data_IF_445053895266
#
_entry.id   IF_445053895266
#
_cell.length_a   1.000
_cell.length_b   1.000
_cell.length_c   1.000
_cell.angle_alpha   90.00
_cell.angle_beta   90.00
_cell.angle_gamma   90.00
#
_symmetry.space_group_name_H-M   'P 1'
#
loop_
_entity.id
_entity.type
_entity.pdbx_description
1 polymer ?
#
# COMPACT_ATOMS: atom_id res chain seq x y z
N UNK A 1 -16.12 -40.04 31.97
CA UNK A 1 -16.14 -39.61 29.79
C UNK A 1 -15.52 -38.03 30.21
N UNK A 2 -14.29 -37.85 29.65
CA UNK A 2 -13.27 -36.48 29.48
C UNK A 2 -14.02 -35.19 27.96
N UNK A 3 -14.32 -34.65 28.60
CA UNK A 3 -14.48 -33.21 27.50
C UNK A 3 -13.91 -32.17 28.26
N UNK A 4 -13.17 -31.82 28.27
CA UNK A 4 -12.25 -30.66 28.02
C UNK A 4 -12.72 -29.45 27.97
N UNK A 5 -12.49 -28.15 28.84
CA UNK A 5 -12.80 -27.16 28.65
C UNK A 5 -12.23 -26.31 27.80
N UNK A 6 -12.59 -25.41 26.73
CA UNK A 6 -11.87 -24.25 26.25
C UNK A 6 -13.28 -22.72 26.41
N UNK A 7 -12.81 -22.04 27.47
CA UNK A 7 -12.43 -20.62 27.30
C UNK A 7 -12.19 -20.06 25.63
N UNK A 8 -13.10 -18.84 25.36
CA UNK A 8 -13.09 -17.73 25.92
C UNK A 8 -13.86 -16.99 25.31
N UNK A 9 -14.40 -16.25 26.20
CA UNK A 9 -16.14 -15.64 25.77
C UNK A 9 -15.16 -14.03 25.05
N UNK A 10 -16.98 -13.23 24.08
CA UNK A 10 -16.97 -12.16 24.15
C UNK A 10 -16.11 -11.26 22.84
N UNK A 11 -16.67 -10.25 22.26
CA UNK A 11 -16.04 -9.37 21.58
C UNK A 11 -15.05 -9.10 20.23
N UNK A 12 -15.51 -8.80 19.25
CA UNK A 12 -16.43 -7.68 18.72
C UNK A 12 -16.94 -7.33 17.50
N UNK A 13 -18.43 -7.22 17.50
CA UNK A 13 -19.34 -6.52 16.33
C UNK A 13 -18.47 -5.12 15.57
N UNK A 14 -17.81 -5.24 14.30
CA UNK A 14 -17.67 -3.99 14.06
C UNK A 14 -18.07 -3.74 12.51
N UNK A 15 -19.31 -2.85 12.82
CA UNK A 15 -19.87 -2.84 11.80
C UNK A 15 -19.22 -1.69 11.17
N UNK A 16 -18.89 -1.38 9.91
CA UNK A 16 -18.01 -0.42 9.80
C UNK A 16 -19.11 0.37 8.58
N UNK A 17 -19.74 1.16 9.81
CA UNK A 17 -20.94 2.15 8.22
C UNK A 17 -19.82 3.57 8.16
N UNK A 18 -19.06 3.58 7.68
CA UNK A 18 -19.18 5.42 6.70
C UNK A 18 -19.95 5.65 6.11
N UNK A 19 -20.89 6.33 6.23
CA UNK A 19 -21.73 7.70 5.31
C UNK A 19 -20.86 8.43 5.31
N UNK A 20 -20.31 8.77 4.03
CA UNK A 20 -19.64 10.33 3.82
C UNK A 20 -20.47 10.63 2.94
N UNK A 21 -21.26 12.28 2.97
CA UNK A 21 -22.01 12.58 2.04
C UNK A 21 -21.05 14.72 2.21
N UNK A 22 -20.40 14.10 1.23
CA UNK A 22 -19.70 15.79 0.92
C UNK A 22 -19.91 15.91 -0.74
N UNK A 23 -21.22 16.91 -0.58
CA UNK A 23 -21.15 17.60 -2.18
C UNK A 23 -20.45 18.97 -1.92
N UNK A 24 -19.65 18.85 -2.49
CA UNK A 24 -18.35 20.14 -3.62
C UNK A 24 -18.00 20.25 -4.69
N UNK A 25 -18.93 20.85 -5.58
CA UNK A 25 -18.67 20.84 -7.04
C UNK A 25 -17.73 22.21 -7.32
N UNK A 26 -16.51 21.85 -7.37
CA UNK A 26 -15.58 22.46 -7.96
C UNK A 26 -14.43 22.25 -9.21
N UNK A 27 -14.84 22.92 -10.03
CA UNK A 27 -13.91 23.06 -11.64
C UNK A 27 -12.61 22.27 -11.65
N UNK A 28 -12.56 21.77 -13.31
CA UNK A 28 -11.40 21.59 -14.11
C UNK A 28 -10.06 20.71 -13.40
N UNK A 29 -10.38 19.74 -14.44
CA UNK A 29 -8.78 18.51 -15.15
C UNK A 29 -8.01 18.75 -14.51
N UNK A 30 -7.51 17.25 -13.40
CA UNK A 30 -6.52 16.39 -14.30
C UNK A 30 -7.25 15.20 -13.77
N UNK A 31 -7.67 14.05 -15.07
CA UNK A 31 -7.60 13.04 -14.49
C UNK A 31 -6.41 11.89 -14.14
N UNK A 32 -6.22 12.63 -13.19
CA UNK A 32 -4.91 11.46 -11.98
C UNK A 32 -5.73 10.52 -11.25
N UNK A 33 -6.47 9.56 -11.72
CA UNK A 33 -7.39 8.72 -11.05
C UNK A 33 -6.27 7.51 -10.96
N UNK A 34 -5.11 7.85 -11.06
CA UNK A 34 -4.16 6.72 -10.45
C UNK A 34 -4.31 6.66 -9.21
N UNK A 35 -5.35 5.55 -8.66
CA UNK A 35 -5.13 4.94 -7.25
C UNK A 35 -4.68 5.76 -6.11
N UNK A 36 -5.14 6.57 -5.73
CA UNK A 36 -4.76 7.21 -4.43
C UNK A 36 -3.37 6.70 -3.32
N UNK A 37 -3.69 5.22 -2.93
CA UNK A 37 -3.30 4.41 -2.29
C UNK A 37 -1.98 4.44 -2.95
N UNK A 38 -2.10 3.96 -4.33
CA UNK A 38 0.01 3.23 -4.49
C UNK A 38 0.60 4.40 -5.07
N UNK A 39 0.02 6.22 -5.11
CA UNK A 39 1.18 7.02 -5.28
C UNK A 39 2.02 7.59 -3.74
N UNK A 40 0.80 7.49 -3.06
CA UNK A 40 1.43 7.58 -1.65
C UNK A 40 2.46 6.25 -1.32
N UNK A 41 2.64 5.04 -1.59
CA UNK A 41 3.80 4.04 -1.72
C UNK A 41 4.35 5.07 -2.33
N UNK A 42 4.59 4.77 -3.54
CA UNK A 42 5.64 5.24 -4.24
C UNK A 42 6.29 6.50 -3.64
N UNK A 43 5.83 7.16 -3.30
CA UNK A 43 6.32 8.58 -3.05
C UNK A 43 7.36 7.99 -1.14
N UNK A 44 6.25 7.18 -0.27
CA UNK A 44 7.29 6.94 0.78
C UNK A 44 8.50 6.21 0.23
N UNK A 45 8.62 5.31 -0.83
CA UNK A 45 9.71 4.66 -1.68
C UNK A 45 10.65 5.53 -1.79
N UNK A 46 10.44 6.76 -2.27
CA UNK A 46 11.15 7.56 -3.07
C UNK A 46 11.91 8.33 -1.93
N UNK A 47 11.21 8.41 -0.81
CA UNK A 47 11.64 9.58 0.36
C UNK A 47 13.14 8.28 0.93
N UNK A 48 12.64 7.40 0.73
CA UNK A 48 13.29 5.86 2.11
C UNK A 48 14.43 5.81 0.69
N UNK A 49 14.49 5.82 -0.41
CA UNK A 49 15.54 6.18 -1.96
C UNK A 49 16.63 7.30 -1.30
N UNK A 50 16.09 7.90 -1.04
CA UNK A 50 16.68 9.74 -0.64
C UNK A 50 17.56 9.14 0.79
N UNK A 51 16.59 9.02 1.62
CA UNK A 51 17.63 9.23 2.87
C UNK A 51 18.20 7.72 3.11
N UNK A 52 18.21 6.74 2.37
CA UNK A 52 18.74 5.66 2.42
C UNK A 52 20.27 5.47 1.89
N UNK A 53 21.30 5.18 2.45
CA UNK A 53 22.58 4.66 1.81
C UNK A 53 22.90 3.39 0.98
N UNK A 54 21.79 2.72 0.15
CA UNK A 54 21.57 1.70 -0.40
C UNK A 54 22.90 2.04 -1.43
N UNK A 55 23.20 0.62 -2.09
CA UNK A 55 23.84 0.75 -3.11
C UNK A 55 23.14 1.07 -4.61
N UNK A 56 23.76 1.03 -6.10
CA UNK A 56 23.39 1.74 -6.69
C UNK A 56 22.80 0.95 -7.40
N UNK A 57 23.05 -0.72 -7.36
CA UNK A 57 22.19 -2.29 -7.78
C UNK A 57 20.62 -2.07 -6.99
N UNK A 58 20.90 -1.97 -5.51
CA UNK A 58 19.71 -2.52 -4.90
C UNK A 58 18.89 -1.13 -5.06
N UNK A 59 19.22 0.23 -5.28
CA UNK A 59 18.41 1.12 -5.95
C UNK A 59 17.81 0.88 -6.80
N UNK A 60 18.78 0.65 -8.59
CA UNK A 60 17.53 0.13 -9.15
C UNK A 60 17.22 -0.68 -9.16
N UNK A 61 17.57 -1.83 -8.74
CA UNK A 61 16.39 -2.90 -7.97
C UNK A 61 14.96 -2.49 -8.07
N UNK A 62 15.36 -1.58 -6.30
CA UNK A 62 13.97 -1.15 -5.96
C UNK A 62 13.26 -0.24 -6.37
N UNK A 63 13.82 0.49 -8.01
CA UNK A 63 12.95 1.48 -9.01
C UNK A 63 12.08 0.37 -9.92
N UNK A 64 12.67 -0.46 -10.16
CA UNK A 64 12.38 -1.79 -11.26
C UNK A 64 10.67 -2.36 -10.26
N UNK A 65 10.68 -2.74 -8.87
CA UNK A 65 10.01 -3.13 -8.18
C UNK A 65 8.85 -2.02 -8.20
N UNK A 66 8.86 -0.81 -7.86
CA UNK A 66 8.26 0.26 -8.35
C UNK A 66 7.79 0.14 -9.35
N UNK A 67 8.27 -0.39 -10.35
CA UNK A 67 7.36 0.68 -11.72
C UNK A 67 6.87 -0.84 -11.89
N UNK A 68 7.00 -2.14 -11.64
CA UNK A 68 5.90 -3.54 -11.59
C UNK A 68 4.91 -3.03 -10.57
N UNK A 69 5.06 -2.70 -9.70
CA UNK A 69 3.43 -2.48 -8.86
C UNK A 69 2.81 -1.13 -9.51
N UNK A 70 3.20 -0.62 -9.77
CA UNK A 70 2.58 0.89 -10.33
C UNK A 70 1.94 0.09 -11.59
N UNK A 71 2.66 -0.65 -12.58
CA UNK A 71 1.78 -1.24 -13.50
C UNK A 71 0.29 -2.05 -12.98
N UNK A 72 0.85 -2.99 -11.69
CA UNK A 72 -0.24 -3.51 -11.26
C UNK A 72 -1.01 -2.51 -10.72
N UNK A 73 -0.91 -1.59 -9.73
CA UNK A 73 -1.85 -0.43 -9.77
C UNK A 73 -2.94 0.21 -10.26
N UNK A 74 -2.58 0.14 -12.05
CA UNK A 74 -3.23 0.67 -13.17
C UNK A 74 -4.05 -0.36 -13.32
N UNK A 75 -3.68 -1.69 -13.39
CA UNK A 75 -4.50 -2.64 -13.64
C UNK A 75 -5.61 -3.08 -12.04
N UNK A 76 -5.82 -1.94 -10.90
CA UNK A 76 -6.44 -2.36 -10.19
C UNK A 76 -6.60 -3.61 -9.59
N UNK A 77 -4.95 -3.40 -9.57
CA UNK A 77 -4.15 -4.85 -8.48
C UNK A 77 -3.26 -4.48 -7.42
N UNK A 78 -4.04 -3.89 -6.25
CA UNK A 78 -4.01 -3.61 -5.16
C UNK A 78 -2.55 -4.66 -4.14
N UNK A 79 -3.02 -5.37 -4.43
CA UNK A 79 -2.41 -6.38 -3.23
C UNK A 79 -1.07 -7.00 -3.85
N UNK A 80 -1.07 -7.14 -4.98
CA UNK A 80 -0.21 -7.86 -6.24
C UNK A 80 1.00 -6.23 -6.29
N UNK A 81 0.37 -5.33 -6.63
CA UNK A 81 1.54 -3.93 -6.20
C UNK A 81 2.02 -3.63 -5.01
N UNK A 82 1.09 -3.63 -3.72
CA UNK A 82 2.05 -4.18 -1.93
C UNK A 82 3.14 -4.69 -2.21
N UNK A 83 2.85 -5.96 -2.74
CA UNK A 83 3.90 -6.82 -2.45
C UNK A 83 5.47 -6.51 -3.34
N UNK A 84 5.22 -5.77 -4.50
CA UNK A 84 6.60 -5.42 -5.14
C UNK A 84 7.24 -3.91 -3.91
N UNK A 85 6.25 -2.92 -3.68
CA UNK A 85 6.23 -1.72 -3.02
C UNK A 85 7.13 -1.85 -1.28
N UNK A 86 6.62 -3.59 -0.79
CA UNK A 86 6.99 -4.09 0.42
C UNK A 86 8.48 -4.45 0.22
N UNK A 87 8.64 -4.99 -1.09
CA UNK A 87 10.10 -5.85 -1.76
C UNK A 87 10.84 -4.87 -2.06
N UNK A 88 10.34 -3.35 -2.96
CA UNK A 88 11.37 -2.13 -2.49
C UNK A 88 12.15 -1.49 -1.16
N UNK A 89 10.95 -1.31 -0.54
CA UNK A 89 11.37 -0.83 1.22
C UNK A 89 12.43 -1.35 1.40
N UNK A 90 12.09 -3.34 1.40
CA UNK A 90 13.25 -3.95 1.88
C UNK A 90 14.71 -3.75 1.50
N UNK A 91 14.77 -3.48 0.07
CA UNK A 91 16.34 -3.19 -0.16
C UNK A 91 16.61 -2.09 0.03
N UNK A 92 15.88 -0.91 0.62
CA UNK A 92 15.93 0.59 1.02
C UNK A 92 16.69 0.27 2.50
N UNK A 93 16.44 -0.68 3.22
CA UNK A 93 16.39 -0.82 4.85
C UNK A 93 17.59 -2.20 5.15
N UNK A 94 18.10 -2.39 3.79
CA UNK A 94 19.27 -3.92 3.15
C UNK A 94 20.46 -3.49 3.97
#
# INVERSE_FOLDING_TARGET
>A
MKTLALVIPSLISVTFALAFTVLGANAATTGNNNSAPCAKMVDSINEGLKTSTVSPADRKRARELVAEGLKRCKADDYSGADSYFLEALKMLHK
#
